data_IF_456899101867
#
_entry.id   IF_456899101867
#
_cell.length_a   1.000
_cell.length_b   1.000
_cell.length_c   1.000
_cell.angle_alpha   90.00
_cell.angle_beta   90.00
_cell.angle_gamma   90.00
#
_symmetry.space_group_name_H-M   'P 1'
#
loop_
_entity.id
_entity.type
_entity.pdbx_description
1 polymer ?
#
# COMPACT_ATOMS: atom_id res chain seq x y z
N UNK A 1 3.90 12.39 -3.70
CA UNK A 1 3.02 11.18 -3.17
C UNK A 1 4.23 10.56 -2.55
N UNK A 2 3.82 9.94 -1.10
CA UNK A 2 5.09 8.94 -0.37
C UNK A 2 3.84 7.93 -0.51
N UNK A 3 4.76 6.80 -0.95
CA UNK A 3 3.89 5.46 -0.56
C UNK A 3 5.10 4.43 0.76
N UNK A 4 4.26 4.15 1.44
CA UNK A 4 4.41 3.59 2.86
C UNK A 4 4.40 2.42 2.46
N UNK A 5 5.41 1.15 2.26
CA UNK A 5 5.15 -0.51 2.90
C UNK A 5 6.08 -1.02 3.74
N UNK A 6 5.50 -2.38 3.73
CA UNK A 6 6.43 -3.18 4.63
C UNK A 6 7.53 -3.53 3.94
N UNK A 7 8.82 -3.35 4.00
CA UNK A 7 9.57 -4.01 3.44
C UNK A 7 10.17 -5.50 3.92
N UNK A 8 9.81 -5.99 5.09
CA UNK A 8 9.98 -6.88 5.67
C UNK A 8 8.90 -8.17 5.07
N UNK A 9 8.02 -7.66 4.35
CA UNK A 9 7.35 -8.57 3.27
C UNK A 9 7.68 -8.68 2.27
N UNK A 10 7.97 -10.20 1.99
CA UNK A 10 8.64 -10.33 0.87
C UNK A 10 7.89 -10.07 -0.55
N UNK A 11 6.04 -10.47 -0.91
CA UNK A 11 5.60 -10.04 -1.57
C UNK A 11 4.96 -8.80 -1.78
N UNK A 12 4.89 -7.65 -0.29
CA UNK A 12 4.89 -6.89 -0.59
C UNK A 12 5.86 -5.99 -0.96
N UNK A 13 7.04 -6.30 -0.75
CA UNK A 13 8.55 -5.63 -1.06
C UNK A 13 8.70 -5.69 -2.63
N UNK A 14 8.16 -7.34 -3.26
CA UNK A 14 8.51 -7.36 -4.59
C UNK A 14 7.91 -6.84 -5.32
N UNK A 15 6.11 -6.47 -5.19
CA UNK A 15 4.95 -5.40 -5.63
C UNK A 15 5.49 -3.71 -5.79
N UNK A 16 6.38 -3.72 -4.34
CA UNK A 16 6.49 -2.41 -4.74
C UNK A 16 7.79 -2.02 -5.18
N UNK A 17 8.67 -3.06 -5.37
CA UNK A 17 9.82 -3.01 -6.34
C UNK A 17 9.48 -3.19 -8.01
N UNK A 18 8.26 -3.75 -8.19
CA UNK A 18 8.16 -3.95 -9.38
C UNK A 18 7.36 -2.05 -9.68
N UNK A 19 6.44 -1.69 -9.00
CA UNK A 19 6.12 -0.28 -9.33
C UNK A 19 7.34 0.79 -9.09
N UNK A 20 8.68 0.73 -8.43
CA UNK A 20 9.19 1.89 -8.20
C UNK A 20 10.61 1.89 -10.30
N UNK A 21 10.25 0.67 -10.34
CA UNK A 21 11.07 0.45 -11.72
C UNK A 21 9.63 1.15 -12.97
N UNK A 22 8.46 1.46 -12.56
CA UNK A 22 8.05 2.12 -13.88
C UNK A 22 7.32 3.63 -13.07
N UNK A 23 7.76 4.20 -12.29
CA UNK A 23 7.47 5.30 -11.93
C UNK A 23 8.74 6.12 -11.31
N UNK A 24 8.86 7.66 -11.81
CA UNK A 24 10.41 7.96 -11.09
C UNK A 24 9.97 9.25 -10.30
N UNK A 25 8.93 9.64 -9.88
CA UNK A 25 8.08 11.02 -9.06
C UNK A 25 7.84 10.32 -7.88
N UNK A 26 7.85 8.97 -7.26
CA UNK A 26 7.08 8.80 -6.14
C UNK A 26 8.32 8.43 -4.93
N UNK A 27 8.06 9.01 -3.85
CA UNK A 27 9.02 8.72 -2.67
C UNK A 27 8.02 7.40 -1.89
N UNK A 28 8.96 6.31 -2.24
CA UNK A 28 8.91 5.09 -1.23
C UNK A 28 9.63 4.82 -0.19
N UNK A 29 8.94 4.74 1.00
CA UNK A 29 9.25 4.43 2.55
C UNK A 29 9.04 3.15 2.86
N UNK A 30 10.22 2.34 3.55
CA UNK A 30 9.97 1.26 3.40
C UNK A 30 10.20 1.65 5.48
N UNK A 31 8.84 1.36 5.89
CA UNK A 31 8.40 1.31 7.13
C UNK A 31 9.13 0.04 8.32
N UNK A 32 9.43 -0.69 7.41
CA UNK A 32 10.43 -1.70 8.33
C UNK A 32 11.63 -1.00 8.58
N UNK A 33 12.45 -0.35 8.44
CA UNK A 33 13.70 0.50 8.47
C UNK A 33 13.54 2.16 8.84
N UNK A 34 12.38 2.57 8.47
CA UNK A 34 11.93 4.48 8.66
C UNK A 34 10.93 4.40 9.45
N UNK A 35 11.06 5.70 10.00
CA UNK A 35 10.09 6.68 10.61
C UNK A 35 9.74 7.60 9.74
N UNK A 36 8.24 7.83 9.49
CA UNK A 36 8.14 9.77 8.43
C UNK A 36 6.42 10.01 9.56
N UNK A 37 6.92 11.30 9.65
CA UNK A 37 6.01 12.11 10.12
C UNK A 37 4.55 11.59 10.50
N UNK A 38 4.49 11.84 8.72
CA UNK A 38 2.65 11.53 8.50
C UNK A 38 2.22 10.37 8.88
N UNK A 39 3.08 9.07 9.20
CA UNK A 39 2.49 8.13 9.68
C UNK A 39 2.99 7.89 11.12
N UNK A 40 3.39 8.59 11.83
CA UNK A 40 3.86 8.35 13.21
C UNK A 40 2.72 8.33 14.29
N UNK A 41 1.37 9.04 13.73
CA UNK A 41 -0.01 8.35 14.91
C UNK A 41 -0.34 7.17 14.50
N UNK A 42 0.29 6.38 13.62
CA UNK A 42 -0.71 5.12 13.33
C UNK A 42 -0.20 4.20 14.09
N UNK A 43 -0.46 2.96 13.99
CA UNK A 43 -0.16 1.62 15.15
C UNK A 43 0.83 1.21 14.23
N UNK A 44 1.63 0.44 14.81
CA UNK A 44 2.62 -0.61 14.21
C UNK A 44 2.28 -1.44 13.40
N UNK A 45 0.68 -2.34 14.12
CA UNK A 45 -0.13 -3.28 13.21
C UNK A 45 -0.87 -2.65 12.31
N UNK A 46 -1.10 -1.36 12.33
CA UNK A 46 -1.93 -1.11 10.88
C UNK A 46 -0.74 -0.68 10.15
N UNK A 47 0.12 -0.12 10.21
CA UNK A 47 1.29 0.16 9.32
C UNK A 47 2.43 -1.08 8.88
N UNK A 48 2.18 -2.13 9.33
CA UNK A 48 2.92 -3.51 9.08
C UNK A 48 1.91 -4.42 8.01
N UNK A 49 0.43 -4.13 8.35
CA UNK A 49 -0.79 -4.81 7.97
C UNK A 49 -1.02 -4.49 6.09
N UNK A 50 -1.03 -2.83 6.44
CA UNK A 50 -1.46 -2.07 5.67
C UNK A 50 -1.00 -1.33 4.86
N UNK A 51 -0.81 -1.19 3.40
CA UNK A 51 -0.13 -0.25 2.45
C UNK A 51 -0.91 1.25 2.82
N UNK A 52 0.09 2.04 2.55
CA UNK A 52 -0.45 3.26 2.94
C UNK A 52 0.44 4.40 1.79
N UNK A 53 -0.47 5.43 1.51
CA UNK A 53 -0.20 6.00 0.31
C UNK A 53 -0.45 8.18 1.32
N UNK A 54 0.28 9.03 0.97
CA UNK A 54 0.48 10.21 1.58
C UNK A 54 0.14 11.13 0.07
N UNK A 55 -0.95 11.82 -0.04
CA UNK A 55 -0.58 12.88 -1.46
C UNK A 55 -2.16 13.72 -0.90
N UNK A 56 -1.70 15.13 -1.40
CA UNK A 56 -2.57 15.97 -1.54
C UNK A 56 -2.78 16.27 0.27
N UNK A 57 -1.98 16.06 1.00
CA UNK A 57 -2.15 16.21 2.89
C UNK A 57 -3.04 14.75 3.24
N UNK A 58 -3.58 14.40 2.60
CA UNK A 58 -4.23 13.34 2.96
C UNK A 58 -3.47 11.47 3.22
N UNK A 59 -4.06 10.85 3.86
CA UNK A 59 -3.40 9.53 3.99
C UNK A 59 -4.41 8.65 3.35
N UNK A 60 -3.89 7.50 2.50
CA UNK A 60 -4.83 7.14 2.22
C UNK A 60 -4.32 5.33 3.14
N UNK A 61 -5.56 4.52 3.09
CA UNK A 61 -4.87 3.10 3.89
C UNK A 61 -5.63 2.27 2.67
N UNK A 62 -4.67 0.75 2.81
CA UNK A 62 -5.80 -0.22 2.50
C UNK A 62 -5.81 -0.55 1.02
N UNK A 63 -6.95 -1.08 0.61
CA UNK A 63 -6.73 -1.03 -0.55
C UNK A 63 -7.05 0.78 -1.56
N UNK A 64 -7.38 1.41 -0.82
CA UNK A 64 -7.64 2.66 -0.95
C UNK A 64 -6.06 3.18 -1.69
N UNK A 65 -5.14 3.36 -0.89
CA UNK A 65 -3.61 3.44 -1.11
C UNK A 65 -2.82 3.03 -2.26
N UNK A 66 -3.74 1.71 -3.02
CA UNK A 66 -3.45 0.87 -4.38
C UNK A 66 -4.25 1.81 -5.32
N UNK A 67 -5.59 1.95 -5.25
CA UNK A 67 -6.22 2.94 -6.39
C UNK A 67 -5.59 4.62 -6.53
N UNK A 68 -5.31 5.34 -5.57
CA UNK A 68 -4.58 6.15 -5.62
C UNK A 68 -2.91 5.88 -6.24
N UNK A 69 -2.60 5.18 -5.74
CA UNK A 69 -0.84 4.94 -6.77
C UNK A 69 -1.20 4.60 -7.85
N UNK A 70 -2.26 3.27 -8.33
CA UNK A 70 -2.07 3.21 -9.61
C UNK A 70 -2.78 4.24 -10.67
N UNK A 71 -3.77 5.04 -10.02
CA UNK A 71 -4.21 6.20 -11.22
C UNK A 71 -2.74 7.13 -11.65
N UNK A 72 -1.86 6.97 -10.45
CA UNK A 72 -0.32 7.51 -11.25
C UNK A 72 0.42 7.12 -12.17
N UNK A 73 0.18 5.58 -12.19
CA UNK A 73 0.91 4.72 -13.22
C UNK A 73 0.21 4.80 -14.45
N UNK A 74 0.46 5.06 -15.46
CA UNK A 74 -0.13 4.73 -16.50
C UNK A 74 -0.88 3.31 -17.45
N UNK A 75 0.03 2.43 -17.11
CA UNK A 75 -0.84 1.15 -17.28
C UNK A 75 -1.89 0.69 -16.29
N UNK A 76 -1.65 1.05 -15.19
CA UNK A 76 -2.30 0.86 -13.78
C UNK A 76 -3.58 1.37 -13.66
N UNK A 77 -3.92 2.16 -14.68
CA UNK A 77 -4.80 3.78 -14.55
C UNK A 77 -6.03 3.21 -14.89
N UNK A 78 -6.16 2.49 -15.76
CA UNK A 78 -7.32 1.74 -16.09
C UNK A 78 -8.06 0.25 -15.02
N UNK A 79 -7.08 -0.19 -14.68
CA UNK A 79 -7.34 -1.47 -13.26
C UNK A 79 -7.61 -0.26 -12.42
N UNK A 80 -6.97 0.59 -11.79
CA UNK A 80 -7.64 1.59 -10.49
C UNK A 80 -9.34 1.99 -11.05
N UNK A 81 -9.33 3.00 -12.32
CA UNK A 81 -10.67 3.16 -13.18
C UNK A 81 -11.50 2.08 -12.63
N UNK A 82 -11.45 0.63 -13.43
CA UNK A 82 -12.21 -0.25 -13.06
C UNK A 82 -12.46 -0.08 -11.73
N UNK A 83 -11.73 -0.38 -10.98
CA UNK A 83 -11.89 -0.97 -9.48
C UNK A 83 -12.27 0.28 -8.54
N UNK A 84 -12.59 1.77 -9.15
CA UNK A 84 -13.48 2.58 -8.51
C UNK A 84 -14.92 2.82 -8.28
N UNK A 85 -15.40 1.83 -9.71
CA UNK A 85 -16.89 1.63 -9.72
C UNK A 85 -17.14 1.01 -8.27
N UNK A 86 -18.67 1.22 -8.17
CA UNK A 86 -18.79 0.68 -6.76
C UNK A 86 -18.63 -0.51 -5.84
N UNK A 87 -19.35 -1.56 -6.70
CA UNK A 87 -19.48 -3.21 -6.75
C UNK A 87 -18.09 -3.47 -6.59
N UNK A 88 -17.42 -3.13 -7.69
CA UNK A 88 -15.44 -3.44 -7.48
C UNK A 88 -14.51 -3.00 -6.62
N UNK A 89 -15.17 -1.76 -5.78
CA UNK A 89 -14.42 -1.20 -4.90
C UNK A 89 -14.48 -1.72 -3.40
N UNK A 90 -15.95 -2.76 -3.09
CA UNK A 90 -15.71 -3.23 -2.37
C UNK A 90 -15.59 -4.51 -2.61
N UNK A 91 -15.47 -5.20 -3.70
CA UNK A 91 -14.90 -6.36 -3.87
C UNK A 91 -13.89 -6.37 -3.60
N UNK A 92 -12.59 -5.34 -4.15
CA UNK A 92 -11.44 -4.88 -3.86
C UNK A 92 -11.03 -4.74 -2.47
N UNK A 93 -11.97 -4.17 -1.73
CA UNK A 93 -12.03 -3.82 -0.33
C UNK A 93 -11.77 -5.22 0.40
N UNK A 94 -12.66 -6.44 0.23
CA UNK A 94 -12.86 -7.12 0.82
C UNK A 94 -11.84 -8.32 0.12
N UNK A 95 -11.23 -8.42 -1.01
CA UNK A 95 -10.44 -8.82 -1.17
C UNK A 95 -9.13 -8.77 -0.53
N UNK A 96 -8.54 -7.70 -0.97
CA UNK A 96 -7.15 -6.97 -0.45
C UNK A 96 -7.50 -7.15 1.59
N UNK A 97 -8.42 -6.77 2.31
CA UNK A 97 -8.13 -7.10 3.86
C UNK A 97 -7.67 -8.28 4.03
N UNK A 98 -8.63 -9.67 3.09
CA UNK A 98 -8.39 -11.11 3.47
C UNK A 98 -6.95 -11.43 3.31
N UNK A 99 -6.49 -10.81 1.87
CA UNK A 99 -4.83 -10.89 1.70
C UNK A 99 -3.91 -10.12 2.56
N UNK A 100 -4.28 -8.90 3.06
CA UNK A 100 -3.53 -8.58 3.93
C UNK A 100 -3.40 -8.82 5.49
N UNK A 101 -4.23 -9.26 5.71
CA UNK A 101 -4.41 -10.42 6.76
C UNK A 101 -3.73 -11.80 7.20
N UNK A 102 -3.99 -12.23 5.99
CA UNK A 102 -2.90 -13.69 6.03
C UNK A 102 -1.48 -13.33 5.29
N UNK A 103 -1.16 -12.48 5.05
CA UNK A 103 0.22 -11.81 4.76
C UNK A 103 0.54 -11.27 6.38
N UNK A 104 -0.11 -10.53 6.54
CA UNK A 104 0.62 -10.20 8.18
C UNK A 104 0.67 -11.07 9.23
N UNK A 105 -0.25 -12.30 9.08
CA UNK A 105 -0.12 -13.23 9.86
C UNK A 105 0.98 -14.34 9.72
N UNK A 106 0.95 -14.80 8.32
CA UNK A 106 2.55 -15.74 7.97
C UNK A 106 3.41 -14.94 7.98
N UNK A 107 3.64 -13.47 8.38
CA UNK A 107 4.71 -12.62 8.52
C UNK A 107 4.93 -12.21 9.92
N UNK A 108 4.26 -12.39 10.94
CA UNK A 108 4.01 -12.34 12.12
C UNK A 108 5.63 -12.13 12.93
N UNK A 109 5.91 -13.16 12.65
CA UNK A 109 7.28 -13.27 13.40
C UNK A 109 8.56 -12.38 12.87
N UNK A 110 8.43 -12.13 11.75
CA UNK A 110 8.86 -11.26 10.96
C UNK A 110 9.27 -9.70 11.68
N UNK A 111 7.90 -9.00 12.11
CA UNK A 111 7.50 -8.26 12.16
C UNK A 111 7.53 -7.74 14.24
N UNK A 112 7.75 -8.57 14.71
CA UNK A 112 7.73 -9.04 15.86
C UNK A 112 9.73 -8.79 16.53
#
# INVERSE_FOLDING_TARGET
MKVYFNGSCNICNAEISHYKKKTCNINYVDISKNKDEHINHLSKKDLFRRMHVYHDGKIFSGSESFLVLWDTIPRWRYLSLLLKLPLFRQLWKIAYEGLALLLYLKNKKKIE
#
